data_IF_844966558647
#
_entry.id   IF_844966558647
#
_cell.length_a   1.000
_cell.length_b   1.000
_cell.length_c   1.000
_cell.angle_alpha   90.00
_cell.angle_beta   90.00
_cell.angle_gamma   90.00
#
_symmetry.space_group_name_H-M   'P 1'
#
loop_
_entity.id
_entity.type
_entity.pdbx_description
1 polymer ?
#
# COMPACT_ATOMS: atom_id res chain seq x y z
N UNK A 1 8.84 14.71 -2.38
CA UNK A 1 8.43 15.69 -1.73
C UNK A 1 7.15 15.22 -0.26
N UNK A 2 7.74 15.32 0.78
CA UNK A 2 6.82 14.86 2.07
C UNK A 2 5.40 15.09 1.87
N UNK A 3 4.23 13.79 2.02
CA UNK A 3 2.98 14.14 2.10
C UNK A 3 2.73 13.73 3.57
N UNK A 4 1.50 14.68 3.97
CA UNK A 4 0.92 14.18 5.50
C UNK A 4 -0.97 14.24 5.29
N UNK A 5 -1.56 13.87 5.97
CA UNK A 5 -2.36 13.48 6.08
C UNK A 5 -3.19 14.69 7.62
N UNK A 6 -4.00 15.86 6.83
CA UNK A 6 -4.09 16.96 8.75
C UNK A 6 -5.54 16.48 8.64
N UNK A 7 -5.85 15.88 10.09
CA UNK A 7 -7.62 16.20 10.20
C UNK A 7 -8.26 17.59 9.71
N UNK A 8 -9.41 18.17 9.27
CA UNK A 8 -10.07 19.18 9.23
C UNK A 8 -10.47 19.01 10.28
N UNK A 9 -11.19 20.24 11.31
CA UNK A 9 -12.14 20.62 12.33
C UNK A 9 -13.48 20.49 12.01
N UNK A 10 -13.91 20.17 10.60
CA UNK A 10 -15.51 19.91 10.63
C UNK A 10 -16.41 18.43 10.45
N UNK A 11 -16.22 17.93 11.61
CA UNK A 11 -17.11 16.67 11.71
C UNK A 11 -18.34 17.20 11.70
N UNK A 12 -19.11 17.71 10.80
CA UNK A 12 -20.91 17.47 11.20
C UNK A 12 -21.50 16.03 10.89
N UNK A 13 -21.28 15.12 11.39
CA UNK A 13 -22.18 14.25 11.06
C UNK A 13 -21.71 12.50 11.70
N UNK A 14 -20.27 12.41 11.74
CA UNK A 14 -19.46 10.87 11.80
C UNK A 14 -18.75 10.88 13.09
N UNK A 15 -19.06 9.58 13.38
CA UNK A 15 -18.18 9.28 14.60
C UNK A 15 -16.76 8.67 13.69
N UNK A 16 -15.65 9.86 13.62
CA UNK A 16 -15.04 9.79 12.82
C UNK A 16 -13.63 9.67 13.37
N UNK A 17 -13.92 8.55 14.30
CA UNK A 17 -12.44 7.56 14.99
C UNK A 17 -12.46 6.12 14.20
N UNK A 18 -13.56 5.83 13.73
CA UNK A 18 -13.97 4.02 13.01
C UNK A 18 -13.18 4.66 11.52
N UNK A 19 -12.90 5.02 11.06
CA UNK A 19 -12.27 5.59 9.84
C UNK A 19 -11.35 6.35 8.93
N UNK A 20 -10.45 6.60 10.45
CA UNK A 20 -9.19 7.17 9.55
C UNK A 20 -8.21 6.37 9.70
N UNK A 21 -7.29 6.96 8.91
CA UNK A 21 -5.72 5.96 8.37
C UNK A 21 -5.03 5.87 9.44
N UNK A 22 -4.73 5.12 9.52
CA UNK A 22 -3.70 4.48 10.61
C UNK A 22 -2.28 5.13 10.74
N UNK A 23 -2.05 6.14 9.84
CA UNK A 23 -0.91 7.38 9.79
C UNK A 23 -1.73 7.89 10.57
N UNK A 24 -2.80 8.30 11.28
CA UNK A 24 -3.49 9.40 11.83
C UNK A 24 -4.19 8.43 13.83
N UNK A 25 -3.86 7.15 14.03
CA UNK A 25 -4.24 6.13 14.74
C UNK A 25 -3.01 5.44 14.37
N UNK A 26 -1.68 5.60 15.91
CA UNK A 26 -0.33 4.55 15.87
C UNK A 26 -1.09 3.01 16.19
N UNK A 27 -2.26 2.30 16.07
CA UNK A 27 -2.69 1.24 16.53
C UNK A 27 -1.98 0.04 15.58
N UNK A 28 -1.12 -0.83 15.88
CA UNK A 28 -1.06 -2.12 15.63
C UNK A 28 -1.90 -3.23 15.08
N UNK A 29 -2.67 -3.39 14.47
CA UNK A 29 -3.81 -4.47 14.61
C UNK A 29 -4.02 -5.59 13.66
N UNK A 30 -5.03 -6.64 14.99
CA UNK A 30 -4.96 -7.96 14.87
C UNK A 30 -5.03 -8.56 13.88
N UNK A 31 -5.76 -7.97 12.54
CA UNK A 31 -6.15 -8.07 11.40
C UNK A 31 -6.25 -6.90 10.23
N UNK A 32 -5.31 -7.11 9.26
CA UNK A 32 -5.29 -5.96 8.18
C UNK A 32 -6.43 -6.27 7.54
N UNK A 33 -6.47 -4.20 7.24
CA UNK A 33 -7.76 -3.60 6.50
C UNK A 33 -7.11 -3.32 5.27
N UNK A 34 -7.91 -2.98 4.50
CA UNK A 34 -7.74 -2.43 2.79
C UNK A 34 -7.31 -0.59 3.41
N UNK A 35 -7.84 0.13 1.94
CA UNK A 35 -7.27 1.60 1.99
C UNK A 35 -8.67 1.89 1.77
N UNK A 36 -8.74 3.45 2.30
CA UNK A 36 -10.17 4.30 1.67
C UNK A 36 -10.61 3.84 0.85
N UNK A 37 -11.76 3.99 0.52
CA UNK A 37 -12.39 3.36 -1.04
C UNK A 37 -12.66 4.35 -1.91
N UNK A 38 -12.54 6.05 -1.11
CA UNK A 38 -12.72 6.98 -2.18
C UNK A 38 -11.20 7.36 -2.93
N UNK A 39 -10.05 7.48 -2.16
CA UNK A 39 -8.75 7.21 -2.83
C UNK A 39 -8.55 6.04 -3.73
N UNK A 40 -8.86 5.04 -3.60
CA UNK A 40 -8.51 3.95 -4.65
C UNK A 40 -9.46 4.27 -5.95
N UNK A 41 -10.64 4.60 -5.71
CA UNK A 41 -11.58 5.59 -6.56
C UNK A 41 -10.88 6.65 -7.52
N UNK A 42 -10.23 6.84 -6.96
CA UNK A 42 -9.26 8.55 -7.31
C UNK A 42 -8.35 8.04 -8.11
N UNK A 43 -7.47 7.23 -7.41
CA UNK A 43 -6.09 6.27 -8.41
C UNK A 43 -6.91 5.42 -9.17
N UNK A 44 -7.32 4.90 -9.53
CA UNK A 44 -7.76 4.18 -10.71
C UNK A 44 -8.68 4.97 -11.79
N UNK A 45 -9.48 6.03 -11.40
CA UNK A 45 -10.17 6.70 -12.48
C UNK A 45 -8.97 7.91 -13.06
N UNK A 46 -8.29 8.05 -12.51
CA UNK A 46 -7.01 8.82 -12.60
C UNK A 46 -5.39 8.19 -13.08
N UNK A 47 -5.77 7.11 -13.50
CA UNK A 47 -5.00 5.86 -14.15
C UNK A 47 -3.09 5.73 -13.12
N UNK A 48 -3.52 6.37 -11.79
CA UNK A 48 -1.92 6.55 -11.39
C UNK A 48 -1.46 4.90 -10.66
N UNK A 49 -1.28 4.70 -11.62
CA UNK A 49 -0.64 3.07 -11.64
C UNK A 49 0.73 3.67 -11.82
N UNK A 50 1.72 3.23 -10.92
CA UNK A 50 3.17 3.05 -11.18
C UNK A 50 3.68 1.90 -11.35
N UNK A 51 4.27 1.77 -12.46
CA UNK A 51 4.87 0.34 -12.95
C UNK A 51 5.69 -0.24 -12.14
N UNK A 52 6.63 0.81 -11.38
CA UNK A 52 7.68 0.21 -10.50
C UNK A 52 7.09 -0.04 -9.05
N UNK A 53 5.91 0.03 -8.63
CA UNK A 53 5.19 -0.25 -7.67
C UNK A 53 5.22 -2.32 -7.80
N UNK A 54 5.11 -2.86 -9.20
CA UNK A 54 5.02 -4.13 -9.06
C UNK A 54 5.89 -4.76 -9.07
N UNK A 55 5.86 -5.62 -7.80
CA UNK A 55 7.09 -6.12 -7.15
C UNK A 55 7.21 -7.53 -7.34
N UNK A 56 6.06 -8.18 -7.88
CA UNK A 56 5.76 -9.94 -7.90
C UNK A 56 5.08 -9.61 -8.97
N UNK A 57 5.16 -10.62 -9.78
CA UNK A 57 4.29 -11.29 -10.85
C UNK A 57 4.19 -13.07 -10.50
N UNK A 58 3.46 -13.91 -10.72
CA UNK A 58 3.36 -15.59 -10.85
C UNK A 58 2.39 -15.79 -11.63
N UNK A 59 1.52 -16.99 -11.30
CA UNK A 59 0.31 -17.76 -12.26
C UNK A 59 -0.55 -16.97 -11.77
N UNK A 60 -1.07 -17.19 -10.57
CA UNK A 60 -2.05 -16.76 -9.76
C UNK A 60 -2.24 -15.34 -9.60
N UNK A 61 -1.39 -14.34 -9.35
CA UNK A 61 -1.54 -13.79 -8.52
C UNK A 61 -0.20 -12.38 -9.10
N UNK A 62 -0.15 -11.01 -8.99
CA UNK A 62 0.72 -10.00 -9.22
C UNK A 62 0.47 -9.59 -8.30
N UNK A 63 1.31 -8.77 -7.25
CA UNK A 63 1.79 -7.88 -6.07
C UNK A 63 2.40 -6.80 -6.77
N UNK A 64 1.56 -5.57 -6.29
CA UNK A 64 1.63 -4.65 -6.50
C UNK A 64 2.19 -3.58 -4.66
N UNK A 65 3.61 -3.51 -4.68
CA UNK A 65 3.28 -2.83 -3.29
C UNK A 65 3.74 -1.42 -3.21
N UNK A 66 3.40 -0.41 -2.65
CA UNK A 66 3.26 1.01 -2.32
C UNK A 66 4.21 1.10 -0.89
N UNK A 67 5.08 1.76 -1.21
CA UNK A 67 5.90 2.41 0.58
C UNK A 67 5.26 3.13 1.36
N UNK A 68 5.05 3.15 2.75
CA UNK A 68 4.43 4.03 3.34
C UNK A 68 4.36 5.52 3.68
N UNK A 69 4.99 6.08 2.53
CA UNK A 69 5.34 7.89 1.82
C UNK A 69 4.26 7.90 0.73
N UNK A 70 3.92 7.08 -0.11
CA UNK A 70 3.43 6.51 -1.16
C UNK A 70 2.33 7.66 -0.68
N UNK A 71 1.52 7.94 -1.66
CA UNK A 71 0.29 8.59 -1.10
C UNK A 71 -1.17 7.23 -0.56
N UNK A 72 -0.95 6.76 -1.73
CA UNK A 72 -1.75 5.66 -1.57
C UNK A 72 -2.00 5.11 -0.06
N UNK A 73 -0.96 5.04 0.12
CA UNK A 73 -0.07 4.09 1.62
C UNK A 73 -0.56 5.23 2.58
N UNK A 74 -0.90 6.28 2.59
CA UNK A 74 -1.06 7.40 3.47
C UNK A 74 -2.44 6.95 4.44
N UNK A 75 -3.12 6.63 3.18
CA UNK A 75 -4.67 6.23 3.43
C UNK A 75 -5.18 4.89 3.67
N UNK A 76 -4.23 4.33 4.48
CA UNK A 76 -4.13 2.79 4.62
C UNK A 76 -5.27 2.86 6.22
N UNK A 77 -6.10 1.92 6.09
CA UNK A 77 -6.54 1.62 7.60
C UNK A 77 -6.03 1.10 8.90
N UNK A 78 -4.95 0.55 8.15
CA UNK A 78 -3.84 -0.82 9.06
C UNK A 78 -2.79 -0.35 9.14
N UNK A 79 -1.84 -0.96 9.55
CA UNK A 79 -0.35 -1.22 9.26
C UNK A 79 -0.16 -2.87 9.52
N UNK A 80 0.36 -3.42 8.58
CA UNK A 80 0.43 -3.28 7.22
C UNK A 80 -1.35 -3.35 6.52
N UNK A 81 -1.31 -2.50 5.27
CA UNK A 81 -2.53 -2.92 4.74
C UNK A 81 -2.68 -3.75 3.49
N UNK A 82 -3.86 -3.86 3.04
CA UNK A 82 -3.61 -4.80 1.90
C UNK A 82 -5.37 -4.87 0.97
N UNK A 83 -5.04 -5.36 -0.34
CA UNK A 83 -6.29 -5.40 -0.76
C UNK A 83 -6.18 -6.39 -2.04
N UNK A 84 -7.10 -7.00 -2.38
CA UNK A 84 -6.78 -8.22 -2.95
C UNK A 84 -7.88 -8.04 -4.16
N UNK A 85 -7.93 -7.84 -5.39
CA UNK A 85 -8.39 -7.14 -6.40
C UNK A 85 -8.71 -8.50 -7.51
N UNK A 86 -9.87 -9.01 -8.39
CA UNK A 86 -9.70 -10.01 -9.22
C UNK A 86 -9.88 -9.25 -10.51
N UNK A 87 -8.66 -9.49 -11.68
CA UNK A 87 -8.86 -8.81 -13.04
C UNK A 87 -9.62 -9.71 -13.81
N UNK A 88 -10.02 -10.70 -13.11
CA UNK A 88 -11.10 -11.31 -14.12
C UNK A 88 -12.55 -11.58 -13.77
N UNK A 89 -13.31 -10.87 -14.73
CA UNK A 89 -14.63 -11.19 -14.52
C UNK A 89 -15.69 -12.13 -14.70
N UNK A 90 -15.02 -13.34 -13.87
CA UNK A 90 -15.90 -14.84 -13.59
C UNK A 90 -17.27 -14.34 -13.26
N UNK A 91 -18.42 -14.51 -14.04
CA UNK A 91 -19.64 -14.81 -13.17
C UNK A 91 -19.81 -15.92 -12.27
N UNK A 92 -21.03 -15.53 -11.32
CA UNK A 92 -20.88 -16.46 -10.24
C UNK A 92 -21.46 -17.76 -11.13
N UNK A 93 -22.13 -17.77 -12.03
CA UNK A 93 -22.82 -18.63 -12.59
C UNK A 93 -22.18 -19.60 -13.58
N UNK A 94 -20.83 -19.50 -13.55
CA UNK A 94 -20.08 -20.03 -14.54
C UNK A 94 -18.95 -20.83 -13.59
N UNK A 95 -19.72 -20.82 -12.17
CA UNK A 95 -19.14 -21.94 -11.27
C UNK A 95 -19.97 -22.43 -10.40
N UNK A 96 -21.25 -21.90 -10.76
CA UNK A 96 -22.42 -22.56 -10.01
C UNK A 96 -23.37 -23.89 -10.73
N UNK A 97 -23.32 -25.17 -9.58
CA UNK A 97 -24.03 -26.34 -10.14
C UNK A 97 -24.84 -25.82 -11.16
N UNK A 98 -25.85 -27.15 -11.82
CA UNK A 98 -26.58 -26.78 -12.95
C UNK A 98 -28.40 -26.40 -12.28
N UNK A 99 -28.71 -26.89 -11.57
CA UNK A 99 -29.93 -26.35 -10.75
C UNK A 99 -29.35 -24.24 -10.12
N UNK A 100 -28.78 -23.60 -9.90
CA UNK A 100 -28.62 -22.39 -9.48
C UNK A 100 -28.17 -21.91 -11.10
N UNK A 101 -27.41 -22.27 -11.90
CA UNK A 101 -27.36 -21.60 -13.37
C UNK A 101 -28.66 -21.46 -13.94
N UNK A 102 -29.58 -22.53 -13.69
CA UNK A 102 -31.37 -23.05 -14.43
C UNK A 102 -32.06 -21.70 -13.25
N UNK A 103 -31.66 -21.54 -12.14
CA UNK A 103 -32.77 -20.52 -11.33
C UNK A 103 -31.91 -19.24 -11.84
N UNK A 104 -31.07 -19.16 -11.90
CA UNK A 104 -31.10 -17.19 -11.49
C UNK A 104 -30.67 -17.30 -13.72
N UNK A 105 -30.92 -18.08 -14.55
CA UNK A 105 -30.77 -17.58 -15.56
C UNK A 105 -32.15 -17.11 -16.65
N UNK A 106 -32.76 -17.26 -15.36
CA UNK A 106 -34.06 -17.09 -15.44
C UNK A 106 -34.73 -15.44 -14.82
N UNK A 107 -33.77 -14.88 -13.86
CA UNK A 107 -33.69 -13.96 -13.57
C UNK A 107 -32.67 -13.19 -13.23
N UNK A 108 -32.49 -12.42 -14.81
CA UNK A 108 -31.29 -11.49 -14.48
C UNK A 108 -30.48 -10.02 -13.65
N UNK A 109 -32.10 -9.92 -12.94
CA UNK A 109 -31.94 -8.76 -12.32
C UNK A 109 -32.01 -9.12 -11.02
N UNK A 110 -31.97 -10.28 -10.45
CA UNK A 110 -31.81 -11.09 -8.60
C UNK A 110 -30.73 -12.08 -9.03
N UNK A 111 -29.57 -11.63 -9.70
CA UNK A 111 -28.43 -12.26 -9.88
C UNK A 111 -27.93 -11.54 -8.41
N UNK A 112 -27.49 -12.13 -7.34
CA UNK A 112 -27.40 -11.61 -6.16
C UNK A 112 -25.56 -11.08 -6.34
N UNK A 113 -25.72 -9.70 -6.03
CA UNK A 113 -24.56 -9.00 -6.17
C UNK A 113 -23.10 -10.32 -5.89
N UNK A 114 -22.81 -11.15 -6.56
CA UNK A 114 -22.53 -12.52 -6.24
C UNK A 114 -20.51 -11.85 -6.56
N UNK A 115 -19.82 -11.34 -6.94
CA UNK A 115 -18.86 -10.42 -6.53
C UNK A 115 -18.72 -10.37 -5.31
N UNK A 116 -19.64 -10.24 -4.47
CA UNK A 116 -19.35 -10.36 -3.05
C UNK A 116 -19.07 -11.38 -2.27
N UNK A 117 -19.44 -12.02 -2.63
CA UNK A 117 -19.02 -13.48 -2.05
C UNK A 117 -17.80 -13.64 -2.74
N UNK A 118 -17.34 -14.51 -3.65
CA UNK A 118 -16.06 -14.33 -4.23
C UNK A 118 -15.16 -13.23 -3.63
N UNK A 119 -15.37 -12.00 -4.10
CA UNK A 119 -14.11 -11.37 -3.36
C UNK A 119 -14.05 -11.80 -1.71
N UNK A 120 -14.86 -12.02 -1.03
CA UNK A 120 -15.11 -12.52 0.41
C UNK A 120 -13.83 -13.77 0.43
N UNK A 121 -14.16 -14.59 -0.17
CA UNK A 121 -13.55 -15.89 -0.45
C UNK A 121 -12.16 -16.00 -0.58
N UNK A 122 -12.07 -14.90 -1.95
CA UNK A 122 -10.49 -14.73 -2.36
C UNK A 122 -9.93 -13.40 -1.48
N UNK A 123 -10.60 -12.64 -0.39
CA UNK A 123 -9.99 -11.75 0.58
C UNK A 123 -9.26 -12.38 1.68
N UNK A 124 -10.28 -13.83 1.87
CA UNK A 124 -9.75 -14.52 2.58
C UNK A 124 -8.64 -15.47 2.49
N UNK A 125 -8.24 -15.98 1.46
CA UNK A 125 -7.39 -16.58 1.20
C UNK A 125 -6.23 -16.13 0.61
N UNK A 126 -6.12 -15.08 0.66
CA UNK A 126 -4.71 -14.02 0.36
C UNK A 126 -4.72 -13.47 1.74
N UNK A 127 -5.79 -12.93 2.28
CA UNK A 127 -5.38 -12.25 3.76
C UNK A 127 -4.57 -13.65 4.85
N UNK A 128 -4.85 -14.91 5.24
CA UNK A 128 -4.76 -15.39 6.04
C UNK A 128 -3.01 -15.87 5.71
N UNK A 129 -2.74 -16.29 4.33
CA UNK A 129 -1.44 -16.79 4.45
C UNK A 129 -0.46 -15.09 4.44
N UNK A 130 -0.88 -14.21 3.53
CA UNK A 130 -0.63 -12.63 3.65
C UNK A 130 0.12 -12.70 5.36
N UNK A 131 -0.91 -12.16 5.98
CA UNK A 131 -0.56 -12.17 7.44
C UNK A 131 0.04 -12.73 8.37
N UNK A 132 0.32 -14.33 7.92
CA UNK A 132 0.75 -15.37 8.82
C UNK A 132 2.55 -15.06 8.18
N UNK A 133 2.51 -15.43 6.85
CA UNK A 133 3.97 -14.71 6.19
C UNK A 133 5.00 -13.56 7.01
N UNK A 134 3.63 -12.28 6.98
CA UNK A 134 4.24 -11.43 7.36
C UNK A 134 4.79 -11.00 8.65
N UNK A 135 3.64 -11.92 9.71
CA UNK A 135 4.15 -11.46 10.95
C UNK A 135 5.25 -12.10 10.89
N UNK A 136 5.46 -13.33 10.27
CA UNK A 136 6.78 -14.69 10.32
C UNK A 136 8.42 -13.74 10.13
N UNK A 137 8.19 -12.77 9.25
CA UNK A 137 8.84 -12.15 8.84
C UNK A 137 8.98 -10.82 9.64
N UNK A 138 8.47 -10.64 11.21
CA UNK A 138 8.82 -9.76 11.64
C UNK A 138 8.33 -8.44 11.17
N UNK A 139 7.24 -8.35 10.76
CA UNK A 139 6.63 -6.99 10.68
C UNK A 139 6.29 -5.87 11.46
N UNK A 140 5.96 -6.19 12.31
CA UNK A 140 6.13 -5.41 13.70
C UNK A 140 7.00 -4.38 14.11
N UNK A 141 8.03 -5.24 14.32
CA UNK A 141 9.70 -4.34 13.64
C UNK A 141 9.65 -3.57 12.68
N UNK A 142 9.12 -3.77 11.65
CA UNK A 142 9.15 -2.88 10.73
C UNK A 142 8.27 -1.82 10.40
N UNK A 143 7.06 -2.03 11.06
CA UNK A 143 6.84 -0.70 11.49
C UNK A 143 6.96 0.29 12.78
N UNK A 144 7.65 -0.35 13.52
CA UNK A 144 8.10 0.41 14.81
C UNK A 144 9.12 0.87 14.52
N UNK A 145 9.96 0.64 13.68
CA UNK A 145 11.62 1.34 12.95
C UNK A 145 10.57 2.25 11.92
N UNK A 146 9.93 2.09 11.49
CA UNK A 146 9.53 3.29 10.32
C UNK A 146 9.40 4.50 11.13
N UNK A 147 8.34 4.29 11.90
CA UNK A 147 7.50 5.51 13.09
C UNK A 147 9.21 5.98 13.55
N UNK A 148 9.73 5.45 14.25
CA UNK A 148 11.51 5.79 14.91
C UNK A 148 11.86 6.92 13.73
N UNK A 149 12.35 5.95 12.50
CA UNK A 149 12.84 6.86 11.40
C UNK A 149 12.21 7.97 10.79
N UNK A 150 11.09 7.99 11.05
CA UNK A 150 10.34 9.62 10.55
C UNK A 150 10.66 10.90 11.92
N UNK A 151 11.25 10.51 12.59
CA UNK A 151 11.61 11.66 13.97
C UNK A 151 12.95 12.17 13.50
N UNK A 152 13.81 11.39 12.40
CA UNK A 152 15.20 12.00 12.67
C UNK A 152 14.90 12.87 11.23
N UNK A 153 14.82 14.14 11.81
CA UNK A 153 14.40 15.27 10.90
C UNK A 153 15.70 15.26 9.69
N UNK A 154 15.47 15.63 8.61
CA UNK A 154 16.83 15.81 7.57
C UNK A 154 17.26 14.63 6.93
N UNK A 155 17.11 13.37 7.42
CA UNK A 155 17.47 12.41 6.60
C UNK A 155 17.07 11.73 5.53
N UNK A 156 17.55 11.73 4.45
CA UNK A 156 17.26 11.80 2.80
C UNK A 156 16.73 10.62 2.89
N UNK A 157 14.98 10.49 2.38
CA UNK A 157 14.37 9.32 2.32
C UNK A 157 14.60 7.50 2.08
N UNK A 158 15.37 7.42 1.00
CA UNK A 158 16.35 6.41 0.75
C UNK A 158 17.04 5.70 2.05
N UNK A 159 17.96 6.22 2.47
CA UNK A 159 18.80 6.42 3.54
C UNK A 159 17.78 5.19 5.03
N UNK A 160 16.92 6.58 5.12
CA UNK A 160 16.00 6.58 6.00
C UNK A 160 14.92 4.65 6.46
N UNK A 161 14.80 4.77 4.92
CA UNK A 161 14.00 3.50 4.69
C UNK A 161 15.16 2.28 4.88
N UNK A 162 16.62 2.53 4.17
CA UNK A 162 17.50 1.63 4.74
C UNK A 162 17.78 1.14 6.19
N UNK A 163 17.89 2.54 7.00
CA UNK A 163 18.49 2.50 8.36
C UNK A 163 16.80 1.78 8.86
N UNK A 164 16.11 1.83 8.59
CA UNK A 164 14.96 1.69 9.67
C UNK A 164 14.33 0.27 9.12
N UNK A 165 14.47 -0.15 7.54
CA UNK A 165 14.23 -1.59 7.30
C UNK A 165 14.93 -2.56 6.56
N UNK A 166 15.88 -3.04 7.31
CA UNK A 166 16.66 -3.68 6.70
C UNK A 166 16.24 -5.30 5.78
N UNK A 167 16.62 -5.50 4.85
CA UNK A 167 16.63 -6.93 4.00
C UNK A 167 16.01 -8.31 4.94
N UNK A 168 14.95 -9.06 4.88
CA UNK A 168 14.69 -10.24 5.70
C UNK A 168 13.32 -9.65 6.30
N UNK A 169 13.45 -8.61 6.56
CA UNK A 169 12.02 -7.96 7.44
C UNK A 169 10.92 -7.55 6.95
N UNK A 170 9.45 -8.47 7.16
CA UNK A 170 8.61 -7.96 6.11
C UNK A 170 8.56 -5.94 6.41
N UNK A 171 7.84 -5.42 4.85
CA UNK A 171 7.50 -3.88 5.20
C UNK A 171 6.15 -3.30 5.25
N UNK A 172 6.34 -2.32 6.25
CA UNK A 172 5.25 -1.78 6.09
C UNK A 172 4.91 -0.87 5.00
N UNK A 173 3.13 -1.04 4.74
CA UNK A 173 3.20 -0.96 3.61
C UNK A 173 1.51 -0.78 2.96
N UNK A 174 1.30 -0.89 1.79
CA UNK A 174 -0.01 -1.15 1.27
C UNK A 174 0.44 -2.13 -0.30
N UNK A 175 -0.04 -3.48 0.10
CA UNK A 175 0.09 -4.34 -0.30
C UNK A 175 -1.46 -4.83 -1.44
N UNK A 176 -1.40 -4.21 -2.82
CA UNK A 176 -2.61 -4.65 -3.96
C UNK A 176 -2.33 -6.10 -4.76
N UNK A 177 -3.12 -6.77 -4.49
CA UNK A 177 -2.73 -8.67 -4.58
C UNK A 177 -3.91 -7.99 -5.90
N UNK A 178 -3.58 -7.88 -7.47
CA UNK A 178 -4.53 -8.90 -8.28
C UNK A 178 -4.26 -10.01 -8.04
N UNK A 179 -5.38 -10.49 -8.44
CA UNK A 179 -5.85 -12.38 -8.35
C UNK A 179 -6.19 -12.12 -10.34
N UNK A 180 -5.34 -12.81 -11.11
CA UNK A 180 -4.72 -13.33 -12.08
C UNK A 180 -5.59 -14.12 -12.58
N UNK A 181 -6.08 -15.14 -11.52
CA UNK A 181 -5.81 -16.56 -12.10
C UNK A 181 -7.23 -17.00 -11.13
N UNK A 182 -8.35 -17.52 -10.95
CA UNK A 182 -8.99 -17.92 -10.05
C UNK A 182 -8.93 -19.39 -9.70
N UNK A 183 -8.76 -20.22 -8.14
CA UNK A 183 -8.59 -21.33 -7.74
C UNK A 183 -9.62 -22.28 -8.36
N UNK A 184 -9.46 -23.42 -8.46
CA UNK A 184 -10.41 -23.68 -8.71
C UNK A 184 -10.44 -25.12 -8.12
N UNK A 185 -9.90 -25.67 -7.74
CA UNK A 185 -10.10 -26.46 -6.68
C UNK A 185 -8.21 -26.70 -5.76
N UNK A 186 -8.33 -27.61 -4.37
CA UNK A 186 -7.41 -27.39 -3.41
C UNK A 186 -6.09 -27.22 -3.56
N UNK A 187 -5.93 -27.75 -4.44
CA UNK A 187 -4.16 -27.52 -5.54
C UNK A 187 -4.38 -26.08 -5.80
N UNK A 188 -4.74 -25.64 -6.26
CA UNK A 188 -4.57 -24.19 -6.59
C UNK A 188 -4.90 -23.46 -5.41
N UNK A 189 -5.62 -23.72 -4.54
CA UNK A 189 -5.91 -23.11 -3.59
C UNK A 189 -4.36 -22.91 -2.50
N UNK A 190 -3.75 -24.05 -2.71
CA UNK A 190 -2.27 -24.00 -1.79
C UNK A 190 -1.59 -23.61 -2.80
N UNK A 191 -1.39 -23.74 -4.52
CA UNK A 191 -0.46 -22.46 -5.20
C UNK A 191 -0.62 -21.47 -4.87
N UNK A 192 -2.08 -20.59 -4.83
CA UNK A 192 -2.23 -19.40 -4.59
C UNK A 192 -1.40 -19.03 -3.06
N UNK A 193 -1.96 -19.32 -1.90
CA UNK A 193 -1.59 -19.18 -0.79
C UNK A 193 0.32 -19.17 -1.03
N UNK A 194 0.87 -20.03 -1.80
CA UNK A 194 1.83 -20.44 -1.80
C UNK A 194 2.72 -18.75 -2.48
N UNK A 195 2.40 -18.54 -3.33
CA UNK A 195 2.45 -17.49 -4.06
C UNK A 195 2.63 -15.96 -3.31
N UNK A 196 1.23 -16.02 -2.54
CA UNK A 196 1.15 -15.13 -1.45
C UNK A 196 2.21 -15.15 -0.78
N UNK A 197 2.45 -16.05 0.28
CA UNK A 197 3.82 -15.69 0.93
C UNK A 197 5.11 -15.54 0.05
N UNK A 198 5.67 -15.97 -0.90
CA UNK A 198 6.47 -15.73 -2.09
C UNK A 198 6.69 -14.24 -1.78
N UNK A 199 5.54 -13.88 -2.37
CA UNK A 199 5.28 -12.12 -2.86
C UNK A 199 5.55 -11.54 -1.84
N UNK A 200 5.20 -11.77 -0.52
CA UNK A 200 5.52 -11.07 0.89
C UNK A 200 6.81 -11.17 1.26
N UNK A 201 7.40 -12.36 1.16
CA UNK A 201 9.07 -12.66 1.09
C UNK A 201 10.12 -11.71 0.30
N UNK A 202 9.45 -11.76 -0.99
CA UNK A 202 10.39 -10.57 -1.91
C UNK A 202 9.96 -8.96 -1.54
N UNK A 203 8.76 -8.73 -1.18
CA UNK A 203 8.90 -7.42 -1.01
C UNK A 203 9.66 -7.12 0.85
N UNK A 204 9.89 -8.39 1.56
CA UNK A 204 10.60 -8.29 2.77
C UNK A 204 12.60 -8.14 2.32
N UNK A 205 12.45 -8.71 1.48
CA UNK A 205 14.19 -8.90 0.83
C UNK A 205 14.36 -7.69 -0.29
N UNK A 206 13.32 -7.16 -0.69
CA UNK A 206 13.44 -5.21 -1.33
C UNK A 206 15.04 -4.53 -0.70
N UNK A 207 15.85 -4.77 -1.34
CA UNK A 207 16.84 -2.88 -1.63
C UNK A 207 16.06 -1.97 -1.95
N UNK A 208 15.73 -1.12 -0.54
CA UNK A 208 15.22 0.21 -0.41
C UNK A 208 16.19 1.05 -1.83
N UNK A 209 17.10 1.01 -1.43
CA UNK A 209 18.13 2.15 -2.02
C UNK A 209 17.67 1.95 -3.72
N UNK A 210 17.84 0.28 -4.66
CA UNK A 210 17.50 0.12 -5.25
C UNK A 210 16.13 0.25 -6.30
N UNK A 211 15.15 -0.12 -5.09
CA UNK A 211 13.57 -0.07 -5.60
C UNK A 211 13.30 0.93 -5.39
N UNK A 212 13.97 2.26 -5.06
CA UNK A 212 13.38 3.67 -4.65
C UNK A 212 14.16 4.56 -6.13
N UNK A 213 15.30 4.33 -6.39
CA UNK A 213 16.24 5.12 -6.95
C UNK A 213 16.56 4.39 -8.19
N UNK A 214 16.16 4.13 -9.50
CA UNK A 214 16.50 3.08 -10.10
C UNK A 214 17.63 4.00 -11.24
N UNK A 215 16.84 5.27 -11.25
CA UNK A 215 17.81 6.34 -11.91
C UNK A 215 19.02 7.11 -11.62
N UNK A 216 19.77 6.41 -10.53
CA UNK A 216 20.86 6.95 -9.71
C UNK A 216 21.74 6.00 -11.17
N UNK A 217 22.84 6.55 -11.87
CA UNK A 217 23.64 5.90 -12.96
C UNK A 217 24.73 5.07 -11.99
N UNK A 218 24.69 3.45 -12.16
CA UNK A 218 25.29 2.93 -11.72
C UNK A 218 26.77 3.42 -11.13
N UNK A 219 26.60 4.22 -10.23
CA UNK A 219 27.54 4.84 -9.20
C UNK A 219 27.79 3.26 -8.54
N UNK A 220 28.89 2.84 -8.09
CA UNK A 220 29.10 1.98 -7.03
C UNK A 220 29.17 2.48 -6.24
N UNK A 221 28.30 3.67 -5.70
CA UNK A 221 28.50 4.37 -4.60
C UNK A 221 27.41 4.00 -3.34
N UNK A 222 27.96 3.21 -2.40
CA UNK A 222 27.39 3.15 -1.36
C UNK A 222 26.05 3.40 -0.94
N UNK A 223 25.19 3.26 -1.18
CA UNK A 223 24.00 4.19 -0.81
C UNK A 223 23.93 4.86 0.54
N UNK A 224 24.62 4.59 1.43
CA UNK A 224 25.44 5.04 2.64
C UNK A 224 26.16 6.55 2.45
N UNK A 225 26.88 6.61 1.52
CA UNK A 225 28.19 8.10 0.88
C UNK A 225 27.09 8.83 -0.42
N UNK A 226 25.97 8.23 -0.57
CA UNK A 226 25.24 8.83 -1.96
C UNK A 226 25.37 10.89 -1.80
N UNK A 227 24.51 11.03 -0.32
CA UNK A 227 24.91 11.95 0.15
C UNK A 227 25.95 13.19 0.31
N UNK A 228 27.07 12.48 0.56
CA UNK A 228 28.64 12.88 0.75
C UNK A 228 28.85 13.05 -1.02
N UNK A 229 28.39 12.38 -1.66
CA UNK A 229 29.51 12.53 -3.70
C UNK A 229 28.38 13.15 -4.27
N UNK A 230 26.97 13.12 -3.92
CA UNK A 230 26.18 13.91 -5.10
C UNK A 230 25.79 15.13 -3.91
N UNK A 231 26.08 16.46 -4.37
CA UNK A 231 25.41 17.79 -3.62
C UNK A 231 23.93 17.81 -3.76
N UNK A 232 23.14 17.73 -1.85
CA UNK A 232 22.48 18.28 -2.06
C UNK A 232 20.93 18.48 -2.72
N UNK A 233 21.31 19.14 -3.99
CA UNK A 233 20.46 19.84 -5.56
C UNK A 233 20.18 18.57 -6.06
N UNK A 234 21.24 17.73 -6.27
CA UNK A 234 21.10 17.34 -7.47
C UNK A 234 20.62 15.46 -6.86
N UNK A 235 20.19 15.18 -5.73
CA UNK A 235 19.45 13.89 -5.65
C UNK A 235 18.50 13.72 -6.27
N UNK A 236 18.42 12.44 -7.04
CA UNK A 236 16.95 12.62 -7.70
C UNK A 236 16.13 12.04 -7.41
N UNK A 237 14.66 12.91 -7.42
CA UNK A 237 13.77 12.76 -6.46
C UNK A 237 13.45 10.18 -7.03
N UNK A 238 13.04 10.08 -5.86
CA UNK A 238 12.25 8.37 -5.50
C UNK A 238 11.50 8.61 -6.73
N UNK A 239 10.76 7.24 -7.23
CA UNK A 239 9.87 6.95 -8.02
C UNK A 239 8.27 7.67 -7.45
N UNK A 240 8.27 7.25 -6.04
CA UNK A 240 7.34 7.26 -5.47
C UNK A 240 7.50 8.87 -4.88
N UNK A 241 8.47 9.98 -4.86
CA UNK A 241 8.44 11.10 -4.72
C UNK A 241 7.75 11.59 -6.42
N UNK A 242 8.39 11.15 -7.45
CA UNK A 242 7.72 11.45 -8.85
C UNK A 242 5.62 11.34 -8.59
N UNK A 243 5.50 10.18 -8.23
CA UNK A 243 4.39 9.56 -8.25
C UNK A 243 3.61 10.40 -7.28
N UNK A 244 3.74 10.98 -6.25
CA UNK A 244 3.20 12.21 -5.24
C UNK A 244 3.33 13.67 -5.87
N UNK A 245 4.09 13.93 -7.06
CA UNK A 245 4.00 15.33 -7.51
C UNK A 245 2.77 14.88 -8.41
N UNK A 246 2.45 13.79 -8.91
CA UNK A 246 1.73 13.96 -10.00
C UNK A 246 0.11 14.03 -9.90
N UNK A 247 0.21 14.46 -8.57
CA UNK A 247 -1.38 14.25 -7.71
C UNK A 247 -1.98 15.55 -7.63
N UNK A 248 -3.29 15.68 -8.37
CA UNK A 248 -3.78 17.17 -7.90
C UNK A 248 -4.22 16.80 -6.68
N UNK A 249 -4.04 17.89 -5.78
CA UNK A 249 -4.06 18.10 -4.74
C UNK A 249 -5.66 18.49 -4.24
N UNK A 250 -5.64 19.76 -4.90
CA UNK A 250 -7.10 20.39 -5.04
C UNK A 250 -8.57 19.15 -5.21
N UNK A 251 -7.98 18.51 -6.31
CA UNK A 251 -9.37 17.53 -6.95
C UNK A 251 -9.25 16.29 -6.02
N UNK A 252 -8.21 15.80 -4.99
CA UNK A 252 -8.25 14.63 -4.39
C UNK A 252 -9.11 14.95 -3.03
N UNK A 253 -8.94 16.20 -2.51
CA UNK A 253 -9.76 17.13 -1.43
C UNK A 253 -10.62 17.15 -1.49
N UNK A 254 -11.22 17.15 -3.02
CA UNK A 254 -12.62 17.67 -3.23
C UNK A 254 -13.49 16.10 -3.31
N UNK A 255 -12.65 15.14 -3.69
CA UNK A 255 -13.10 13.61 -3.55
C UNK A 255 -13.51 13.44 -1.96
N UNK A 256 -12.53 13.55 -1.63
CA UNK A 256 -12.34 13.48 0.45
C UNK A 256 -13.41 13.71 1.04
N UNK A 257 -13.53 15.64 0.58
CA UNK A 257 -14.70 16.09 1.53
C UNK A 257 -16.36 15.14 0.65
N UNK A 258 -16.46 15.59 -0.84
CA UNK A 258 -17.66 14.76 -1.17
C UNK A 258 -17.60 13.27 -0.65
N UNK A 259 -16.84 12.18 -0.22
CA UNK A 259 -16.64 11.62 0.11
C UNK A 259 -17.12 11.05 1.84
N UNK A 260 -17.54 12.49 2.58
CA UNK A 260 -17.40 12.42 4.16
C UNK A 260 -16.25 12.08 4.99
N UNK A 261 -15.20 12.30 4.02
CA UNK A 261 -13.55 11.59 5.01
C UNK A 261 -13.06 13.00 5.53
N UNK A 262 -13.08 13.00 7.02
CA UNK A 262 -12.46 14.61 7.57
C UNK A 262 -11.07 14.29 7.41
N UNK A 263 -10.35 14.63 6.24
CA UNK A 263 -9.28 14.54 5.71
C UNK A 263 -8.80 15.25 4.95
N UNK A 264 -7.57 15.81 4.76
CA UNK A 264 -6.85 16.65 3.64
C UNK A 264 -5.83 16.26 3.46
N UNK A 265 -5.22 15.76 2.53
CA UNK A 265 -3.63 15.42 1.96
C UNK A 265 -3.26 17.01 1.72
N UNK A 266 -2.17 17.30 2.08
CA UNK A 266 -1.32 18.51 2.35
C UNK A 266 -0.13 18.08 2.07
N UNK A 267 0.90 19.17 1.25
CA UNK A 267 2.37 19.59 1.64
C UNK A 267 3.13 19.22 2.46
N UNK A 268 4.47 18.10 3.10
CA UNK A 268 4.52 19.25 4.61
C UNK A 268 5.27 20.32 3.83
N UNK A 269 5.36 21.24 4.70
CA UNK A 269 6.02 22.18 4.59
C UNK A 269 7.39 21.89 5.14
N UNK A 270 8.94 22.29 4.48
CA UNK A 270 10.16 22.37 4.42
C UNK A 270 10.36 23.01 5.96
N UNK A 271 10.54 22.03 6.98
CA UNK A 271 10.62 22.74 8.63
C UNK A 271 11.95 22.97 8.13
N UNK A 272 12.81 24.00 7.92
CA UNK A 272 13.77 24.26 8.18
C UNK A 272 14.86 23.44 9.62
N UNK A 273 15.92 23.16 8.98
CA UNK A 273 16.89 22.53 10.21
C UNK A 273 16.86 23.62 11.53
N UNK A 274 16.16 22.81 13.18
CA UNK A 274 16.54 24.34 13.72
C UNK A 274 18.03 23.82 14.01
N UNK A 275 18.57 25.31 13.62
CA UNK A 275 19.99 25.53 14.10
C UNK A 275 20.36 24.34 15.81
N UNK A 276 21.23 23.58 15.77
CA UNK A 276 21.55 22.95 17.28
C UNK A 276 21.81 24.24 17.99
N UNK A 277 21.44 24.16 19.06
CA UNK A 277 22.11 25.33 19.84
C UNK A 277 23.35 23.97 20.81
N UNK A 278 24.74 24.18 20.42
CA UNK A 278 25.39 23.76 20.96
C UNK A 278 25.46 24.33 22.54
N UNK A 279 25.23 23.54 23.40
CA UNK A 279 25.67 24.79 24.56
C UNK A 279 27.22 23.73 24.95
N UNK A 280 27.70 24.81 24.42
CA UNK A 280 29.38 24.52 25.29
C UNK A 280 29.33 23.93 27.05
#
# INVERSE_FOLDING_TARGET
MPLLLRRTLTPKIYDAAKYLPVTVNDKITTSPKGICGPVLKYKNMFQLHEKRASVFSGDFISLKYYPPDHFVSLFRKTSPAFTAKSSISKSFIDSAGPYIQNHYSKKKSAIPINYAVWRRKLKLLVQVPFFEKWTALDGQRGVKRYVESKKEIGVPIVESYERSMPQGVAKDGYYEFLILKYPNNENDNIALQNEVRRSVEIVANLDWGKFLNERLPRLNINPKYIHKVIPKKRIPNTWMETANKKINFGLLNRFLMHANLPLRLIRAKKVKPSKRITRE
#
